data_IF_081401661611
#
_entry.id   IF_081401661611
#
_cell.length_a   1.000
_cell.length_b   1.000
_cell.length_c   1.000
_cell.angle_alpha   90.00
_cell.angle_beta   90.00
_cell.angle_gamma   90.00
#
_symmetry.space_group_name_H-M   'P 1'
#
loop_
_entity.id
_entity.type
_entity.pdbx_description
1 polymer ?
#
# COMPACT_ATOMS: atom_id res chain seq x y z
N UNK A 1 1.51 29.27 6.51
CA UNK A 1 2.41 28.92 6.01
C UNK A 1 2.67 28.63 4.45
N UNK A 2 3.22 28.42 3.89
CA UNK A 2 3.55 28.01 2.73
C UNK A 2 3.63 26.50 2.46
N UNK A 3 3.15 25.54 1.69
CA UNK A 3 3.38 24.48 1.65
C UNK A 3 4.36 23.98 0.77
N UNK A 4 5.68 22.96 1.19
CA UNK A 4 6.27 22.69 0.51
C UNK A 4 6.12 22.19 -1.15
N UNK A 5 7.01 21.99 -2.01
CA UNK A 5 6.40 21.25 -3.29
C UNK A 5 5.50 19.98 -3.13
N UNK A 6 6.51 19.06 -2.27
CA UNK A 6 6.22 17.89 -1.98
C UNK A 6 4.98 17.64 -1.16
N UNK A 7 4.70 18.11 -0.41
CA UNK A 7 3.29 18.29 0.39
C UNK A 7 2.15 18.44 -0.83
N UNK A 8 2.11 19.46 -1.96
CA UNK A 8 1.61 20.24 -3.03
C UNK A 8 1.32 18.92 -3.52
N UNK A 9 2.15 18.04 -3.90
CA UNK A 9 2.11 17.11 -5.25
C UNK A 9 1.05 15.79 -3.90
N UNK A 10 1.57 16.00 -2.68
CA UNK A 10 1.22 14.69 -2.11
C UNK A 10 -0.52 14.97 -2.02
N UNK A 11 -0.79 16.34 -1.72
CA UNK A 11 -2.21 16.73 -1.79
C UNK A 11 -3.00 16.72 -2.76
N UNK A 12 -2.37 16.94 -4.21
CA UNK A 12 -2.61 16.59 -5.13
C UNK A 12 -3.16 15.12 -5.42
N UNK A 13 -2.43 14.57 -5.35
CA UNK A 13 -2.63 12.75 -5.44
C UNK A 13 -3.90 11.99 -4.04
N UNK A 14 -4.07 12.71 -3.07
CA UNK A 14 -4.96 12.51 -2.34
C UNK A 14 -6.04 13.02 -3.01
N UNK A 15 -5.96 14.17 -3.26
CA UNK A 15 -7.74 14.62 -3.92
C UNK A 15 -7.77 13.80 -5.01
N UNK A 16 -7.25 13.37 -5.99
CA UNK A 16 -7.33 11.81 -6.83
C UNK A 16 -8.11 10.55 -6.04
N UNK A 17 -7.06 10.03 -5.15
CA UNK A 17 -7.19 9.24 -5.03
C UNK A 17 -8.74 9.08 -3.71
N UNK A 18 -9.05 9.89 -2.97
CA UNK A 18 -9.82 10.28 -2.21
C UNK A 18 -11.46 10.32 -2.63
N UNK A 19 -11.03 11.67 -4.05
CA UNK A 19 -12.01 11.95 -4.74
C UNK A 19 -12.77 11.19 -5.67
N UNK A 20 -11.94 9.86 -6.62
CA UNK A 20 -12.31 9.05 -7.36
C UNK A 20 -11.95 7.37 -7.18
N UNK A 21 -10.95 7.50 -6.53
CA UNK A 21 -10.28 6.12 -7.14
C UNK A 21 -10.95 5.25 -5.26
N UNK A 22 -10.76 5.74 -4.32
CA UNK A 22 -11.44 4.97 -3.02
C UNK A 22 -13.28 4.99 -3.68
N UNK A 23 -14.03 6.11 -4.10
CA UNK A 23 -15.42 5.61 -3.82
C UNK A 23 -15.35 4.36 -5.20
N UNK A 24 -15.05 4.73 -6.37
CA UNK A 24 -14.65 3.67 -7.48
C UNK A 24 -14.54 2.17 -6.93
N UNK A 25 -13.28 2.10 -5.80
CA UNK A 25 -12.88 0.68 -5.20
C UNK A 25 -14.27 0.47 -4.06
N UNK A 26 -14.99 1.68 -3.20
CA UNK A 26 -15.92 1.20 -2.53
C UNK A 26 -17.20 0.34 -3.18
N UNK A 27 -17.57 1.29 -4.30
CA UNK A 27 -18.67 0.51 -5.19
C UNK A 27 -18.23 -1.00 -5.81
N UNK A 28 -17.05 -1.15 -5.74
CA UNK A 28 -16.46 -2.73 -6.03
C UNK A 28 -16.28 -3.58 -4.55
N UNK A 29 -16.74 -3.35 -3.54
CA UNK A 29 -16.86 -4.24 -2.18
C UNK A 29 -15.38 -3.54 -1.59
N UNK A 30 -14.66 -2.53 -2.21
CA UNK A 30 -13.46 -2.46 -0.99
C UNK A 30 -13.86 -1.47 0.14
N UNK A 31 -13.54 -1.69 1.10
CA UNK A 31 -14.06 -1.32 2.74
C UNK A 31 -12.55 -0.94 3.42
N UNK A 32 -12.56 0.31 3.96
CA UNK A 32 -11.84 0.84 5.00
C UNK A 32 -11.61 0.00 6.02
N UNK A 33 -10.38 -0.62 6.25
CA UNK A 33 -9.81 -1.22 7.26
C UNK A 33 -9.46 -1.02 8.30
N UNK A 34 -9.57 -1.43 10.20
CA UNK A 34 -9.30 -1.12 10.91
C UNK A 34 -7.65 -1.45 11.23
N UNK A 35 -7.13 -2.06 10.39
CA UNK A 35 -5.82 -2.18 10.41
C UNK A 35 -4.82 -1.00 9.44
N UNK A 36 -3.48 -0.33 10.41
CA UNK A 36 -3.36 0.43 9.52
C UNK A 36 -1.93 0.18 8.80
N UNK A 37 -1.13 0.60 8.10
CA UNK A 37 -0.10 0.16 7.38
C UNK A 37 0.90 0.95 8.34
N UNK A 38 1.80 0.02 8.78
CA UNK A 38 2.95 0.69 10.30
C UNK A 38 3.69 1.26 8.63
N UNK A 39 4.59 2.17 9.66
CA UNK A 39 5.84 3.12 9.38
C UNK A 39 6.91 2.36 9.47
N UNK A 40 7.51 2.19 8.27
CA UNK A 40 8.47 1.11 7.64
C UNK A 40 9.70 1.73 7.20
N UNK A 41 11.12 1.42 7.29
CA UNK A 41 12.32 1.86 6.91
C UNK A 41 12.54 1.99 5.47
N UNK A 42 11.51 1.62 4.53
CA UNK A 42 11.45 2.03 3.20
C UNK A 42 10.78 4.11 3.34
N UNK A 43 9.88 4.23 4.52
CA UNK A 43 9.23 5.95 4.63
C UNK A 43 10.47 6.30 5.22
N UNK A 44 11.60 6.23 5.53
CA UNK A 44 12.67 7.26 5.57
C UNK A 44 13.82 7.05 4.84
N UNK A 45 14.59 8.06 4.86
CA UNK A 45 16.21 8.24 4.47
C UNK A 45 17.15 8.34 5.81
N UNK A 46 18.32 7.91 5.15
CA UNK A 46 19.11 8.38 6.49
C UNK A 46 19.35 9.20 5.92
N UNK A 47 19.61 10.56 6.82
CA UNK A 47 20.59 11.93 5.99
C UNK A 47 20.91 12.36 8.19
N UNK A 48 22.40 12.80 7.32
CA UNK A 48 23.06 13.56 8.70
C UNK A 48 22.82 12.94 9.97
N UNK A 49 23.12 11.20 9.90
CA UNK A 49 23.23 10.78 10.35
C UNK A 49 21.74 10.31 11.54
N UNK A 50 20.65 10.33 10.65
CA UNK A 50 19.60 10.78 11.75
C UNK A 50 18.11 9.81 10.56
N UNK A 51 17.64 8.73 10.68
CA UNK A 51 16.25 8.49 9.98
C UNK A 51 15.41 9.56 9.56
N UNK A 52 15.24 9.99 8.72
CA UNK A 52 14.08 10.96 8.43
C UNK A 52 12.83 10.50 7.18
N UNK A 53 11.66 11.38 8.27
CA UNK A 53 10.66 10.66 7.45
C UNK A 53 10.38 11.32 6.09
N UNK A 54 9.65 10.69 4.70
CA UNK A 54 9.93 10.86 3.67
C UNK A 54 8.33 11.71 3.48
N UNK A 55 7.38 10.98 4.40
CA UNK A 55 5.96 10.91 4.13
C UNK A 55 5.55 12.61 5.17
N UNK A 56 4.38 13.29 4.82
CA UNK A 56 3.92 14.28 4.92
C UNK A 56 2.80 13.87 6.67
N UNK A 57 2.35 15.25 6.77
CA UNK A 57 1.58 15.75 7.66
C UNK A 57 0.03 14.86 7.03
N UNK A 58 0.07 15.04 5.48
CA UNK A 58 -0.85 14.63 4.85
C UNK A 58 -1.20 13.46 4.20
N UNK A 59 -0.27 12.38 4.41
CA UNK A 59 0.19 10.99 4.55
C UNK A 59 -0.87 10.51 5.37
N UNK A 60 -1.98 9.43 4.63
CA UNK A 60 -2.90 8.41 5.16
C UNK A 60 -2.37 7.15 5.31
N UNK A 61 -2.45 6.41 6.79
CA UNK A 61 -2.09 5.16 7.20
C UNK A 61 -3.45 4.42 6.62
N UNK A 62 -4.31 4.89 6.46
CA UNK A 62 -5.61 4.05 6.27
C UNK A 62 -5.55 3.08 5.13
N UNK A 63 -5.67 1.81 5.17
CA UNK A 63 -5.89 0.43 4.55
C UNK A 63 -6.78 0.35 4.43
N UNK A 64 -7.56 -0.77 3.00
CA UNK A 64 -8.76 -1.18 2.20
C UNK A 64 -8.54 -2.32 1.86
N UNK A 65 -9.54 -3.20 2.31
CA UNK A 65 -9.66 -4.55 1.29
C UNK A 65 -10.72 -5.13 1.32
N UNK A 66 -11.13 -5.48 0.07
CA UNK A 66 -12.78 -6.07 -0.66
C UNK A 66 -13.13 -7.34 0.21
N UNK A 67 -12.12 -8.56 0.25
CA UNK A 67 -12.21 -9.57 0.61
C UNK A 67 -10.59 -9.58 1.55
N UNK A 68 -10.76 -10.36 2.50
CA UNK A 68 -9.72 -11.20 3.67
C UNK A 68 -8.96 -12.26 2.93
N UNK A 69 -7.91 -11.68 3.30
CA UNK A 69 -6.65 -11.33 4.12
C UNK A 69 -6.05 -10.00 3.40
N UNK A 70 -5.66 -9.56 2.35
CA UNK A 70 -5.54 -8.90 1.41
C UNK A 70 -5.40 -7.49 1.48
N UNK A 71 -4.65 -6.34 1.95
CA UNK A 71 -4.90 -5.16 2.13
C UNK A 71 -4.14 -3.91 1.40
N UNK A 72 -4.98 -3.15 0.80
CA UNK A 72 -4.31 -2.42 0.03
C UNK A 72 -4.08 -1.09 0.51
N UNK A 73 -2.99 -0.56 0.33
CA UNK A 73 -3.02 0.97 0.34
C UNK A 73 -1.96 1.81 -0.39
N UNK A 74 -2.60 2.88 -0.06
CA UNK A 74 -2.28 4.19 -1.40
C UNK A 74 -1.04 4.65 -0.97
N UNK A 75 0.27 4.74 -1.53
CA UNK A 75 1.80 5.09 -0.91
C UNK A 75 1.88 6.81 -1.97
N UNK A 76 1.21 8.08 -1.34
CA UNK A 76 1.16 8.91 -1.53
C UNK A 76 2.52 10.08 -1.56
N UNK A 77 3.25 9.20 -1.15
CA UNK A 77 4.81 10.13 -0.86
C UNK A 77 5.92 9.88 -1.48
N UNK A 78 5.68 9.54 -3.03
CA UNK A 78 6.33 8.80 -3.49
C UNK A 78 7.82 9.52 -3.41
N UNK A 79 9.07 9.29 -3.69
CA UNK A 79 10.79 10.36 -2.98
C UNK A 79 10.81 10.76 -4.34
N UNK A 80 10.34 10.77 -5.61
CA UNK A 80 11.63 10.98 -6.73
C UNK A 80 10.43 12.35 -6.70
N UNK A 81 10.99 13.26 -6.75
CA UNK A 81 10.74 15.33 -6.81
C UNK A 81 10.55 14.98 -8.79
N UNK A 82 10.48 14.94 -9.33
CA UNK A 82 10.06 15.56 -10.78
C UNK A 82 9.02 15.99 -11.29
N UNK A 83 8.88 16.62 -12.48
CA UNK A 83 7.81 17.62 -12.90
C UNK A 83 6.43 17.40 -13.11
N UNK A 84 6.17 15.77 -12.94
CA UNK A 84 5.00 15.21 -13.37
C UNK A 84 4.83 13.96 -12.25
N UNK A 85 5.48 13.76 -10.70
CA UNK A 85 5.84 13.10 -9.95
C UNK A 85 4.39 12.90 -9.49
N UNK A 86 3.01 14.09 -9.23
CA UNK A 86 1.85 14.00 -9.08
C UNK A 86 1.20 13.27 -9.40
N UNK A 87 0.96 12.33 -10.84
CA UNK A 87 0.32 12.02 -11.72
C UNK A 87 0.27 10.64 -11.14
N UNK A 88 1.69 10.05 -10.69
CA UNK A 88 1.86 8.68 -9.90
C UNK A 88 1.55 8.34 -8.82
N UNK A 89 1.15 7.34 -8.33
CA UNK A 89 1.16 6.53 -6.84
C UNK A 89 1.27 5.17 -7.29
N UNK A 90 1.78 4.99 -6.06
CA UNK A 90 2.05 3.45 -5.94
C UNK A 90 0.61 2.81 -5.23
N UNK A 91 0.30 1.46 -5.27
CA UNK A 91 -0.33 1.00 -4.52
C UNK A 91 -0.14 -0.56 -3.79
N UNK A 92 0.01 -0.80 -2.47
CA UNK A 92 0.90 -1.52 -2.04
C UNK A 92 -0.57 -2.58 -1.54
N UNK A 93 0.10 -3.59 -1.66
CA UNK A 93 -1.23 -4.97 -1.03
C UNK A 93 -0.78 -6.01 -0.37
N UNK A 94 -0.95 -5.66 0.99
CA UNK A 94 -0.21 -6.25 2.37
C UNK A 94 -0.97 -6.97 3.10
N UNK A 95 -0.03 -7.99 3.36
CA UNK A 95 -0.16 -9.18 4.44
C UNK A 95 0.07 -8.45 5.82
N UNK A 96 -1.16 -8.72 6.68
CA UNK A 96 -1.00 -8.46 8.10
C UNK A 96 -0.84 -8.22 9.17
N UNK A 97 0.11 -9.91 8.44
CA UNK A 97 0.47 -11.05 9.78
C UNK A 97 1.85 -10.40 9.85
N UNK A 98 2.71 -10.29 11.00
CA UNK A 98 3.91 -9.85 11.28
C UNK A 98 5.03 -11.39 11.09
N UNK A 99 5.94 -11.03 10.39
CA UNK A 99 7.20 -12.31 10.53
C UNK A 99 6.34 -13.62 9.85
N UNK A 100 5.69 -13.27 8.86
CA UNK A 100 4.78 -14.43 7.87
C UNK A 100 6.04 -15.01 7.49
N UNK A 101 5.74 -16.47 7.70
CA UNK A 101 6.86 -17.02 6.15
C UNK A 101 6.05 -17.98 5.58
N UNK A 102 6.81 -16.92 4.40
CA UNK A 102 5.88 -17.76 3.04
C UNK A 102 6.94 -18.51 2.07
N UNK A 103 5.92 -19.14 1.04
CA UNK A 103 6.29 -20.51 0.34
C UNK A 103 7.60 -19.83 -0.77
N UNK A 104 8.22 -20.75 -0.63
CA UNK A 104 9.61 -20.22 -1.86
C UNK A 104 8.61 -19.41 -3.48
N UNK A 105 7.61 -19.88 -3.24
CA UNK A 105 7.10 -19.12 -4.73
C UNK A 105 6.69 -17.93 -5.32
N UNK A 106 6.22 -17.58 -3.43
CA UNK A 106 5.40 -16.81 -3.08
C UNK A 106 6.74 -15.02 -3.26
N UNK A 107 8.09 -15.88 -2.85
CA UNK A 107 8.85 -14.77 -2.44
C UNK A 107 9.65 -14.09 -3.75
N UNK A 108 9.89 -13.19 -4.30
CA UNK A 108 9.65 -11.97 -5.14
C UNK A 108 8.62 -11.53 -5.33
N UNK A 109 7.39 -12.39 -5.18
CA UNK A 109 5.55 -11.67 -5.88
C UNK A 109 5.64 -10.60 -4.65
N UNK A 110 5.86 -11.05 -3.46
CA UNK A 110 6.10 -10.65 -2.39
C UNK A 110 7.13 -10.17 -2.04
N UNK A 111 7.35 -8.60 -1.50
CA UNK A 111 8.69 -8.37 -0.87
C UNK A 111 8.18 -7.94 0.56
N UNK A 112 9.69 -7.51 1.79
CA UNK A 112 9.51 -7.46 2.92
C UNK A 112 9.38 -5.69 2.61
N UNK A 113 8.64 -5.45 3.66
CA UNK A 113 7.89 -4.19 4.41
C UNK A 113 8.75 -4.25 5.58
N UNK A 114 10.11 -3.86 5.73
CA UNK A 114 11.28 -4.32 6.92
C UNK A 114 10.53 -3.11 7.63
N UNK A 115 10.37 -3.54 8.99
CA UNK A 115 10.24 -2.34 10.37
C UNK A 115 11.22 -2.21 11.35
N UNK A 116 11.49 -0.44 11.32
CA UNK A 116 12.52 -0.20 12.39
C UNK A 116 12.53 -0.90 13.60
N UNK A 117 12.17 -1.51 14.15
CA UNK A 117 12.33 -1.69 15.38
C UNK A 117 12.52 -3.04 15.25
N UNK A 118 12.47 -3.88 14.02
CA UNK A 118 13.27 -5.43 13.37
C UNK A 118 11.58 -6.03 13.58
N UNK A 119 11.76 -6.98 12.47
CA UNK A 119 10.33 -7.74 11.59
C UNK A 119 9.83 -7.04 10.21
N UNK A 120 9.03 -7.80 10.04
CA UNK A 120 8.62 -6.85 8.41
C UNK A 120 7.28 -7.74 8.14
N UNK A 121 6.62 -6.94 7.24
CA UNK A 121 5.28 -7.51 6.91
C UNK A 121 5.78 -7.84 5.29
N UNK A 122 4.50 -8.75 4.72
CA UNK A 122 4.96 -8.86 3.31
C UNK A 122 4.28 -7.36 2.71
N UNK A 123 4.61 -7.40 1.21
CA UNK A 123 3.76 -6.86 0.31
C UNK A 123 4.37 -6.60 -1.03
N UNK A 124 3.41 -6.86 -2.22
CA UNK A 124 2.99 -5.85 -3.71
C UNK A 124 3.11 -5.02 -3.71
N UNK A 125 3.70 -4.37 -4.93
CA UNK A 125 3.53 -3.28 -5.42
C UNK A 125 3.51 -3.04 -6.72
N UNK A 126 2.36 -2.24 -7.25
CA UNK A 126 2.12 -1.87 -8.30
C UNK A 126 2.55 0.24 -9.10
N UNK A 127 3.11 0.38 -9.56
CA UNK A 127 2.65 1.79 -10.46
C UNK A 127 1.22 2.14 -10.85
N UNK A 128 0.63 2.96 -10.36
CA UNK A 128 -0.96 3.37 -11.40
C UNK A 128 -0.56 4.84 -11.33
N UNK A 129 -1.23 5.20 -13.02
CA UNK A 129 -1.47 6.36 -13.42
C UNK A 129 -2.81 7.32 -13.00
N UNK A 130 -2.44 8.32 -12.04
CA UNK A 130 -3.83 8.90 -11.50
C UNK A 130 -4.71 10.10 -12.52
N UNK A 131 -3.84 9.96 -13.86
CA UNK A 131 -5.05 10.67 -14.72
C UNK A 131 -5.81 9.63 -15.75
N UNK A 132 -5.86 8.02 -15.42
CA UNK A 132 -6.86 7.27 -15.65
C UNK A 132 -7.58 6.48 -14.41
N UNK A 133 -8.09 6.88 -13.23
CA UNK A 133 -8.84 6.67 -12.55
C UNK A 133 -9.37 5.37 -12.42
N UNK A 134 -10.31 5.08 -14.34
CA UNK A 134 -10.56 3.69 -14.24
C UNK A 134 -9.48 2.76 -15.15
N UNK A 135 -8.86 2.96 -15.15
CA UNK A 135 -7.52 2.05 -15.65
C UNK A 135 -7.10 1.84 -14.52
N UNK A 136 -7.08 2.44 -13.40
CA UNK A 136 -5.94 2.42 -11.94
C UNK A 136 -7.27 1.40 -10.88
N UNK A 137 -8.55 1.64 -11.28
CA UNK A 137 -9.51 0.66 -10.96
C UNK A 137 -9.37 -0.64 -11.24
N UNK A 138 -9.63 -0.86 -12.20
CA UNK A 138 -9.30 -2.25 -13.19
C UNK A 138 -7.74 -2.71 -12.57
N UNK A 139 -6.84 -2.00 -12.30
CA UNK A 139 -5.75 -2.55 -12.66
C UNK A 139 -5.44 -3.27 -11.20
N UNK A 140 -5.81 -2.44 -10.26
CA UNK A 140 -6.12 -2.83 -8.78
C UNK A 140 -6.59 -4.35 -8.91
N UNK A 141 -7.82 -4.18 -9.11
CA UNK A 141 -8.88 -5.36 -9.15
C UNK A 141 -7.98 -6.35 -9.09
N UNK A 142 -7.80 -6.35 -11.25
CA UNK A 142 -6.80 -7.08 -11.59
C UNK A 142 -5.93 -8.09 -10.69
N UNK A 143 -5.15 -7.35 -10.19
CA UNK A 143 -3.69 -7.39 -9.44
C UNK A 143 -4.24 -8.58 -7.84
N UNK A 144 -5.40 -7.81 -7.16
CA UNK A 144 -5.95 -8.48 -5.76
C UNK A 144 -6.40 -9.59 -6.32
N UNK A 145 -7.57 -9.99 -7.27
CA UNK A 145 -7.38 -11.12 -7.68
C UNK A 145 -6.57 -12.30 -7.84
N UNK A 146 -5.36 -11.65 -9.01
CA UNK A 146 -4.41 -12.57 -9.03
C UNK A 146 -3.34 -12.99 -7.82
N UNK A 147 -3.63 -11.82 -6.88
CA UNK A 147 -2.56 -12.17 -5.52
C UNK A 147 -3.03 -13.21 -4.70
N UNK A 148 -4.71 -12.88 -4.68
CA UNK A 148 -5.39 -14.13 -3.75
C UNK A 148 -5.38 -15.21 -4.08
N UNK A 149 -5.82 -15.21 -5.85
CA UNK A 149 -4.91 -16.90 -6.74
C UNK A 149 -3.76 -17.49 -6.21
N UNK A 150 -2.83 -16.61 -6.41
CA UNK A 150 -1.63 -17.19 -5.77
C UNK A 150 -1.33 -17.82 -3.87
N UNK A 151 -2.11 -16.75 -3.58
CA UNK A 151 -2.21 -17.17 -2.10
C UNK A 151 -2.86 -18.29 -1.45
N UNK A 152 -3.69 -18.50 -2.33
CA UNK A 152 -4.61 -19.62 -2.01
C UNK A 152 -3.74 -20.92 -2.48
N UNK A 153 -3.31 -21.15 -4.02
CA UNK A 153 -2.80 -22.20 -5.09
C UNK A 153 -1.52 -22.73 -3.38
N UNK A 154 -0.94 -21.68 -2.87
CA UNK A 154 0.06 -21.65 -2.27
C UNK A 154 -0.56 -22.26 -0.24
N UNK A 155 -1.41 -22.24 -0.04
CA UNK A 155 -2.15 -22.74 1.19
C UNK A 155 -1.95 -21.60 2.01
N UNK A 156 -2.03 -20.15 1.61
CA UNK A 156 -1.37 -19.16 2.38
C UNK A 156 -2.73 -18.53 2.93
N UNK A 157 -4.01 -18.52 2.69
CA UNK A 157 -5.08 -18.09 2.63
C UNK A 157 -5.38 -18.64 4.05
N UNK A 158 -5.85 -19.68 4.46
CA UNK A 158 -5.94 -20.63 5.54
C UNK A 158 -4.80 -20.17 7.01
N UNK A 159 -3.47 -19.79 6.64
CA UNK A 159 -3.04 -19.32 7.37
C UNK A 159 -3.06 -17.95 7.94
N UNK A 160 -3.78 -16.82 6.87
CA UNK A 160 -3.89 -15.74 7.21
C UNK A 160 -5.27 -15.61 8.14
N UNK A 161 -6.37 -16.53 7.55
CA UNK A 161 -7.21 -16.52 8.24
C UNK A 161 -7.20 -16.49 9.65
N UNK A 162 -6.72 -17.91 9.90
CA UNK A 162 -6.84 -18.03 10.91
C UNK A 162 -5.67 -17.25 12.15
N UNK A 163 -4.85 -16.54 11.24
CA UNK A 163 -3.81 -15.08 12.53
C UNK A 163 -4.81 -14.11 12.61
N UNK A 164 -5.85 -13.83 11.55
CA UNK A 164 -6.48 -12.66 11.64
C UNK A 164 -7.54 -13.09 12.52
N UNK A 165 -8.07 -14.01 12.78
CA UNK A 165 -9.43 -14.66 13.38
C UNK A 165 -9.15 -14.21 14.98
N UNK A 166 -8.05 -14.03 15.28
CA UNK A 166 -7.53 -13.91 16.87
C UNK A 166 -7.38 -12.30 17.60
N UNK A 167 -7.76 -11.77 16.54
CA UNK A 167 -7.69 -10.01 16.71
C UNK A 167 -8.65 -9.71 17.79
#
# INVERSE_FOLDING_TARGET
MSLSLRERLELIRQGVIRGYIIPGLEERGYLVTSWRRPITLEDMVLKDGGWRPIYSRFTSWETYAKDYPLYVYFNTFYGDVYEKAYRNCFVEFLLNVKNLRLPPDLIGVFTRLNLPEGGYYWKHRISIDLNFPDACLKDIDATYDELLILLDKEGVLEILEKACGES
#
